data_IF_013108025756
#
_entry.id   IF_013108025756
#
_cell.length_a   1.000
_cell.length_b   1.000
_cell.length_c   1.000
_cell.angle_alpha   90.00
_cell.angle_beta   90.00
_cell.angle_gamma   90.00
#
_symmetry.space_group_name_H-M   'P 1'
#
loop_
_entity.id
_entity.type
_entity.pdbx_description
1 polymer ?
#
# COMPACT_ATOMS: atom_id res chain seq x y z
N UNK A 1 8.27 -16.03 12.45
CA UNK A 1 8.67 -14.67 13.13
C UNK A 1 10.10 -15.45 13.65
N UNK A 2 11.19 -14.53 14.09
CA UNK A 2 12.35 -14.58 14.57
C UNK A 2 11.96 -14.16 15.96
N UNK A 3 13.19 -14.36 17.04
CA UNK A 3 13.05 -13.93 18.33
C UNK A 3 13.06 -12.51 18.39
N UNK A 4 13.13 -11.48 17.62
CA UNK A 4 12.69 -10.12 17.08
C UNK A 4 11.10 -9.93 16.54
N UNK A 5 10.44 -10.97 16.43
CA UNK A 5 9.06 -10.17 15.83
C UNK A 5 9.47 -10.23 14.51
N UNK A 6 10.24 -10.10 14.06
CA UNK A 6 10.22 -9.57 12.24
C UNK A 6 10.13 -11.07 11.50
N UNK A 7 10.29 -10.75 9.98
CA UNK A 7 9.77 -12.27 9.22
C UNK A 7 11.23 -12.89 8.84
N UNK A 8 11.19 -14.17 8.99
CA UNK A 8 12.21 -14.46 8.45
C UNK A 8 12.10 -15.28 7.28
N UNK A 9 13.85 -15.44 6.86
CA UNK A 9 13.78 -15.33 5.73
C UNK A 9 13.87 -14.40 4.39
N UNK A 10 14.41 -13.30 4.68
CA UNK A 10 14.14 -12.45 4.08
C UNK A 10 15.86 -11.47 4.22
N UNK A 11 16.11 -10.86 3.25
CA UNK A 11 17.54 -9.89 2.86
C UNK A 11 17.18 -8.51 3.30
N UNK A 12 15.97 -8.08 3.42
CA UNK A 12 15.60 -7.14 4.94
C UNK A 12 14.71 -7.31 5.65
N UNK A 13 14.74 -6.26 6.74
CA UNK A 13 13.87 -6.21 7.77
C UNK A 13 12.39 -5.97 7.03
N UNK A 14 11.30 -7.05 7.27
CA UNK A 14 10.00 -6.93 7.52
C UNK A 14 9.64 -6.96 8.51
N UNK A 15 8.56 -6.11 9.16
CA UNK A 15 7.81 -5.86 9.98
C UNK A 15 6.17 -6.15 10.13
N UNK A 16 5.57 -7.04 9.94
CA UNK A 16 4.43 -7.20 9.52
C UNK A 16 3.53 -6.58 10.75
N UNK A 17 2.24 -5.79 10.31
CA UNK A 17 1.66 -5.03 11.09
C UNK A 17 0.34 -5.92 11.65
N UNK A 18 -0.10 -6.43 10.96
CA UNK A 18 -1.21 -7.81 11.21
C UNK A 18 -1.44 -9.06 10.12
N UNK A 19 -1.78 -10.04 10.19
CA UNK A 19 -1.75 -11.21 9.10
C UNK A 19 -3.20 -10.75 8.11
N UNK A 20 -4.53 -10.58 8.92
CA UNK A 20 -5.35 -10.07 8.50
C UNK A 20 -6.24 -9.12 8.71
N UNK A 21 -6.47 -8.03 7.25
CA UNK A 21 -6.86 -6.87 7.89
C UNK A 21 -8.39 -6.87 8.09
N UNK A 22 -8.94 -7.97 7.99
CA UNK A 22 -10.54 -7.79 8.73
C UNK A 22 -10.45 -8.23 9.81
N UNK A 23 -9.56 -9.47 10.59
CA UNK A 23 -9.57 -9.68 11.77
C UNK A 23 -9.07 -8.67 12.46
N UNK A 24 -7.98 -7.61 12.28
CA UNK A 24 -7.29 -6.21 13.00
C UNK A 24 -8.76 -5.38 12.63
N UNK A 25 -9.71 -5.35 12.03
CA UNK A 25 -10.52 -4.67 12.13
C UNK A 25 -11.92 -4.98 13.05
N UNK A 26 -11.60 -6.37 13.30
CA UNK A 26 -12.96 -6.75 14.33
C UNK A 26 -13.73 -7.86 13.29
N UNK A 27 -13.04 -8.24 12.08
CA UNK A 27 -14.20 -8.86 11.10
C UNK A 27 -13.67 -10.37 10.80
N UNK A 28 -14.89 -11.32 10.77
CA UNK A 28 -14.66 -12.72 10.61
C UNK A 28 -14.16 -13.42 9.28
N UNK A 29 -14.86 -12.21 8.39
CA UNK A 29 -15.30 -12.40 6.94
C UNK A 29 -14.71 -11.13 6.36
N UNK A 30 -14.48 -11.74 4.89
CA UNK A 30 -14.42 -10.93 3.67
C UNK A 30 -15.41 -9.80 3.45
N UNK A 31 -16.02 -8.61 4.02
CA UNK A 31 -16.48 -7.61 3.44
C UNK A 31 -15.98 -6.26 3.17
N UNK A 32 -16.12 -5.51 2.93
CA UNK A 32 -16.14 -4.16 2.83
C UNK A 32 -15.78 -3.37 3.82
N UNK A 33 -14.92 -2.51 4.65
CA UNK A 33 -14.76 -2.31 5.82
C UNK A 33 -14.61 -0.72 5.09
N UNK A 34 -14.88 0.23 6.05
CA UNK A 34 -15.09 2.19 5.52
C UNK A 34 -14.73 2.37 4.07
N UNK A 35 -15.21 1.82 3.26
CA UNK A 35 -15.34 2.27 1.84
C UNK A 35 -16.94 2.36 1.13
N UNK A 36 -17.68 1.89 2.07
CA UNK A 36 -18.98 2.10 1.37
C UNK A 36 -19.92 3.30 2.47
N UNK A 37 -20.07 4.28 1.80
CA UNK A 37 -21.46 4.72 3.22
C UNK A 37 -22.08 4.20 3.95
N UNK A 38 -22.30 4.85 5.29
CA UNK A 38 -23.46 4.26 6.09
C UNK A 38 -23.39 2.79 5.88
N UNK A 39 -22.31 2.05 5.32
CA UNK A 39 -21.88 0.24 5.80
C UNK A 39 -22.32 0.15 7.42
N UNK A 40 -22.63 -1.29 7.88
CA UNK A 40 -22.77 -1.66 8.66
C UNK A 40 -21.83 -2.10 9.42
N UNK A 41 -20.90 -2.74 8.22
CA UNK A 41 -19.20 -3.17 8.60
C UNK A 41 -18.23 -2.06 9.02
N UNK A 42 -18.57 -0.96 8.65
CA UNK A 42 -18.27 0.46 8.79
C UNK A 42 -17.34 0.45 10.32
N UNK A 43 -16.12 1.11 10.62
CA UNK A 43 -15.64 0.45 12.22
C UNK A 43 -14.65 2.13 12.26
N UNK A 44 -14.00 2.35 13.65
CA UNK A 44 -13.34 3.12 13.81
C UNK A 44 -11.89 2.57 13.56
N UNK A 45 -11.00 3.70 13.24
CA UNK A 45 -9.50 3.12 13.07
C UNK A 45 -9.12 2.65 14.23
N UNK A 46 -7.90 1.73 13.98
CA UNK A 46 -7.12 0.33 15.05
C UNK A 46 -5.77 0.93 14.50
N UNK A 47 -5.46 1.73 15.76
CA UNK A 47 -3.83 2.36 15.50
C UNK A 47 -3.00 0.76 15.87
N UNK A 48 -2.15 0.67 15.00
CA UNK A 48 -0.45 -0.24 15.61
C UNK A 48 0.31 0.36 15.94
N UNK A 49 0.62 0.17 17.10
CA UNK A 49 1.77 0.69 17.37
C UNK A 49 3.29 -0.42 17.77
N UNK A 50 4.58 -0.08 16.81
CA UNK A 50 5.40 -0.88 17.30
C UNK A 50 6.56 0.13 17.73
N UNK A 51 7.60 -0.54 18.18
CA UNK A 51 9.07 -0.15 18.91
C UNK A 51 10.25 -0.59 18.03
N UNK A 52 10.62 -0.04 16.56
CA UNK A 52 12.41 -0.63 16.59
C UNK A 52 13.72 0.13 17.06
N UNK A 53 14.45 -1.00 17.74
CA UNK A 53 15.33 -1.00 18.32
C UNK A 53 16.47 -1.30 17.50
N UNK A 54 17.15 -0.44 16.90
CA UNK A 54 18.44 -0.89 16.13
C UNK A 54 20.02 -1.19 17.18
N UNK A 55 20.19 -2.00 16.74
CA UNK A 55 21.68 -2.62 17.43
C UNK A 55 22.54 -1.07 17.21
N UNK A 56 22.62 -0.60 16.32
CA UNK A 56 23.20 0.54 15.83
C UNK A 56 22.78 1.62 15.20
N UNK A 57 22.76 2.68 16.27
CA UNK A 57 22.04 3.91 15.77
C UNK A 57 22.24 4.44 14.44
N UNK A 58 20.89 4.82 13.68
CA UNK A 58 21.03 5.17 12.91
C UNK A 58 20.20 6.47 12.42
N UNK A 59 20.71 7.74 11.52
CA UNK A 59 20.33 8.77 11.55
C UNK A 59 18.94 8.91 11.70
N UNK A 60 17.83 10.01 12.05
CA UNK A 60 16.66 9.76 11.71
C UNK A 60 16.23 10.51 10.22
N UNK A 61 17.25 10.75 9.62
CA UNK A 61 16.75 10.99 7.73
C UNK A 61 16.86 10.08 7.40
N UNK A 62 17.58 8.97 7.58
CA UNK A 62 17.67 7.71 7.04
C UNK A 62 16.33 6.98 7.15
N UNK A 63 15.96 7.38 8.92
CA UNK A 63 14.24 6.65 8.89
C UNK A 63 13.02 7.56 8.61
N UNK A 64 13.42 7.80 7.19
CA UNK A 64 12.21 8.44 6.23
C UNK A 64 11.10 7.96 6.07
N UNK A 65 9.59 8.13 5.98
CA UNK A 65 8.20 7.63 5.74
C UNK A 65 8.47 7.47 4.19
N UNK A 66 8.84 8.06 3.22
CA UNK A 66 9.11 8.56 1.99
C UNK A 66 10.29 7.39 1.44
N UNK A 67 11.04 6.60 2.28
CA UNK A 67 11.76 5.65 2.41
C UNK A 67 11.34 4.16 2.73
N UNK A 68 10.20 4.15 3.43
CA UNK A 68 9.70 2.94 3.88
C UNK A 68 9.07 2.03 2.60
N UNK A 69 9.14 0.72 2.34
CA UNK A 69 8.79 -0.26 1.32
C UNK A 69 6.70 -0.60 1.96
N UNK A 70 6.25 -0.20 2.24
CA UNK A 70 5.06 -0.75 2.74
C UNK A 70 4.55 -1.35 1.35
N UNK A 71 4.01 -2.00 1.86
CA UNK A 71 3.32 -3.09 0.83
C UNK A 71 1.90 -3.84 1.86
N UNK A 72 1.15 -4.42 0.75
CA UNK A 72 0.19 -5.55 1.40
C UNK A 72 0.53 -7.37 0.59
N UNK A 73 0.37 -8.32 1.57
CA UNK A 73 0.27 -9.53 0.55
C UNK A 73 -1.51 -10.02 0.27
N UNK A 74 -1.71 -10.34 -0.97
CA UNK A 74 -3.27 -10.55 -1.02
C UNK A 74 -3.14 -12.50 -0.95
N UNK A 75 -4.67 -12.84 -0.73
CA UNK A 75 -4.51 -14.20 -1.07
C UNK A 75 -3.91 -15.42 0.28
N UNK A 76 -3.75 -14.93 1.57
CA UNK A 76 -2.92 -15.04 2.86
C UNK A 76 -1.53 -15.12 2.54
N UNK A 77 -0.80 -15.36 3.64
CA UNK A 77 0.91 -15.59 3.81
C UNK A 77 1.33 -17.18 3.83
N UNK A 78 1.16 -17.36 2.49
CA UNK A 78 1.77 -18.54 1.26
C UNK A 78 3.14 -18.41 1.03
N UNK A 79 3.50 -19.59 0.45
CA UNK A 79 4.88 -19.84 -0.23
C UNK A 79 4.52 -18.86 -1.23
N UNK A 80 5.52 -18.56 -2.56
CA UNK A 80 4.77 -17.56 -3.56
C UNK A 80 3.76 -16.59 -3.17
N UNK A 81 3.89 -15.75 -2.04
CA UNK A 81 2.93 -15.00 -2.34
C UNK A 81 2.55 -14.01 -2.67
N UNK A 82 1.09 -13.32 -3.27
CA UNK A 82 1.05 -12.10 -4.02
C UNK A 82 1.39 -10.93 -3.29
N UNK A 83 2.47 -10.48 -3.32
CA UNK A 83 2.78 -9.11 -2.60
C UNK A 83 2.41 -7.37 -3.90
N UNK A 84 1.85 -6.93 -3.16
CA UNK A 84 1.72 -5.56 -3.96
C UNK A 84 2.32 -4.56 -3.21
N UNK A 85 3.32 -3.43 -3.28
CA UNK A 85 4.09 -2.45 -3.16
C UNK A 85 3.74 -1.44 -3.60
N UNK A 86 3.76 -0.29 -2.68
CA UNK A 86 4.20 1.36 -3.24
C UNK A 86 4.71 1.13 -4.38
N UNK A 87 4.85 1.64 -5.08
CA UNK A 87 5.08 1.98 -6.87
C UNK A 87 6.57 2.27 -7.06
N UNK A 88 7.84 1.40 -7.79
CA UNK A 88 8.57 1.52 -7.76
C UNK A 88 9.57 0.48 -6.77
N UNK A 89 9.09 0.08 -5.63
CA UNK A 89 9.85 -0.65 -4.41
C UNK A 89 9.78 -1.98 -5.09
N UNK A 90 10.87 -2.62 -4.55
CA UNK A 90 10.94 -3.87 -4.78
C UNK A 90 10.17 -5.04 -4.08
N UNK A 91 10.14 -6.25 -4.68
CA UNK A 91 9.27 -7.45 -4.10
C UNK A 91 10.24 -7.74 -2.66
N UNK A 92 9.80 -8.23 -1.92
CA UNK A 92 10.63 -8.77 -0.57
C UNK A 92 11.03 -9.92 -1.32
N UNK A 93 11.77 -10.94 -0.73
CA UNK A 93 12.01 -12.32 -1.32
C UNK A 93 11.38 -13.67 -1.09
N UNK A 94 10.08 -13.62 -0.51
CA UNK A 94 9.54 -14.17 -0.48
C UNK A 94 8.02 -13.57 -1.69
N UNK A 95 8.34 -13.06 -2.57
CA UNK A 95 7.59 -12.72 -3.43
C UNK A 95 7.14 -13.54 -4.48
N UNK A 96 6.45 -13.45 -4.89
CA UNK A 96 6.02 -14.50 -6.39
C UNK A 96 6.20 -13.52 -7.23
N UNK A 97 7.77 -13.38 -7.95
CA UNK A 97 8.33 -12.48 -9.31
C UNK A 97 7.63 -12.81 -10.48
N UNK A 98 7.20 -14.56 -10.35
CA UNK A 98 6.70 -15.10 -11.67
C UNK A 98 5.52 -14.91 -12.35
N UNK A 99 4.74 -13.54 -11.72
CA UNK A 99 3.61 -13.08 -11.50
C UNK A 99 3.53 -11.83 -12.46
N UNK A 100 5.03 -11.18 -12.44
CA UNK A 100 5.09 -9.87 -12.91
C UNK A 100 5.00 -10.13 -14.78
N UNK A 101 4.45 -8.62 -15.01
CA UNK A 101 4.45 -8.73 -16.45
C UNK A 101 2.99 -9.40 -16.59
N UNK A 102 2.39 -10.13 -16.07
CA UNK A 102 0.54 -10.63 -16.39
C UNK A 102 -0.36 -9.38 -16.20
N UNK A 103 -1.19 -9.89 -16.94
CA UNK A 103 -2.46 -8.93 -17.43
C UNK A 103 -1.91 -7.81 -17.39
N UNK A 104 -2.19 -6.48 -16.43
CA UNK A 104 -2.30 -4.86 -17.11
C UNK A 104 -0.61 -4.66 -16.22
N UNK A 105 -0.39 -5.83 -15.29
CA UNK A 105 1.21 -5.45 -14.76
C UNK A 105 2.26 -5.76 -15.61
N UNK A 106 3.11 -4.37 -15.29
CA UNK A 106 4.46 -4.36 -15.95
C UNK A 106 5.82 -4.18 -15.05
N UNK A 107 5.32 -4.90 -14.12
CA UNK A 107 6.66 -5.44 -13.53
C UNK A 107 7.76 -5.91 -13.91
N UNK A 108 9.05 -6.22 -13.72
CA UNK A 108 10.22 -6.56 -14.03
C UNK A 108 11.07 -6.71 -13.21
N UNK A 109 12.12 -7.91 -12.93
CA UNK A 109 12.91 -7.32 -11.98
C UNK A 109 14.35 -7.45 -12.85
N UNK A 110 14.30 -7.79 -14.08
CA UNK A 110 15.36 -7.46 -15.24
C UNK A 110 15.36 -5.92 -15.08
N UNK A 111 13.93 -5.49 -15.73
CA UNK A 111 14.22 -3.99 -15.85
C UNK A 111 13.56 -3.07 -14.49
N UNK A 112 14.09 -3.53 -13.23
CA UNK A 112 14.01 -2.78 -11.95
C UNK A 112 13.06 -2.07 -12.11
N UNK A 113 11.87 -2.33 -12.84
CA UNK A 113 10.58 -1.94 -12.81
C UNK A 113 8.75 -2.64 -11.95
N UNK A 114 8.67 -1.82 -11.19
CA UNK A 114 8.00 -3.03 -9.69
C UNK A 114 6.60 -2.13 -9.40
N UNK A 115 5.36 -3.02 -9.26
CA UNK A 115 4.14 -2.44 -9.17
C UNK A 115 3.71 -1.55 -9.93
N UNK A 116 3.60 -1.52 -10.73
CA UNK A 116 3.38 -0.49 -11.93
C UNK A 116 2.48 -0.99 -13.63
N UNK A 117 1.28 -0.53 -13.79
CA UNK A 117 0.57 -1.26 -14.90
C UNK A 117 1.44 -0.60 -16.29
N UNK A 118 0.86 -1.31 -17.51
CA UNK A 118 1.15 -1.13 -18.68
C UNK A 118 0.86 0.57 -19.09
N UNK A 119 0.03 1.52 -18.24
CA UNK A 119 -0.27 2.31 -18.95
C UNK A 119 0.32 3.73 -17.62
N UNK A 120 1.65 2.97 -17.00
CA UNK A 120 2.04 3.64 -16.03
C UNK A 120 1.37 4.58 -14.59
N UNK A 121 0.37 3.12 -14.52
CA UNK A 121 -0.26 3.22 -13.09
C UNK A 121 0.21 2.76 -12.15
N UNK A 122 0.08 3.82 -11.00
CA UNK A 122 0.82 2.61 -9.46
C UNK A 122 -0.60 1.61 -9.01
N UNK A 123 0.10 1.01 -8.45
CA UNK A 123 -0.78 -0.33 -7.38
C UNK A 123 -0.94 0.13 -6.19
N UNK A 124 0.20 0.78 -5.83
CA UNK A 124 0.17 1.43 -4.18
C UNK A 124 0.82 3.15 -4.29
N UNK A 125 0.28 4.24 -3.69
CA UNK A 125 0.88 5.04 -3.27
C UNK A 125 0.91 5.48 -2.02
N UNK A 126 1.81 5.88 -1.53
CA UNK A 126 1.85 7.17 -0.11
C UNK A 126 1.23 8.52 0.02
N UNK A 127 0.42 8.49 0.80
CA UNK A 127 0.01 10.48 0.58
C UNK A 127 -0.05 10.26 1.60
N UNK A 128 1.09 11.71 2.77
CA UNK A 128 1.48 11.81 3.51
C UNK A 128 0.77 12.64 4.57
N UNK A 129 -0.64 11.97 4.37
CA UNK A 129 -1.83 13.09 5.42
C UNK A 129 -3.18 12.01 5.79
N UNK A 130 -3.79 12.84 6.20
CA UNK A 130 -5.24 12.31 6.39
C UNK A 130 -6.10 12.40 5.37
N UNK A 131 -5.95 11.37 4.57
CA UNK A 131 -6.51 10.80 2.94
C UNK A 131 -7.82 10.53 2.74
N UNK A 132 -8.47 11.24 2.27
CA UNK A 132 -9.73 10.69 2.00
C UNK A 132 -10.24 9.86 0.67
N UNK A 133 -9.76 8.12 1.25
CA UNK A 133 -9.95 7.51 0.04
C UNK A 133 -11.63 7.48 -0.59
N UNK A 134 -11.48 7.45 -1.80
CA UNK A 134 -12.53 7.18 -2.84
C UNK A 134 -13.95 6.09 -2.25
N UNK A 135 -15.23 6.55 -2.07
CA UNK A 135 -16.07 4.94 -2.00
C UNK A 135 -15.81 3.87 -2.59
N UNK A 136 -16.43 2.88 -2.45
CA UNK A 136 -15.92 1.51 -3.26
C UNK A 136 -16.86 1.90 -4.78
N UNK A 137 -16.30 1.23 -5.27
CA UNK A 137 -17.08 1.20 -7.08
C UNK A 137 -16.40 3.04 -7.88
N UNK A 138 -16.05 4.13 -6.56
CA UNK A 138 -16.17 4.96 -7.14
C UNK A 138 -14.46 5.17 -7.69
N UNK A 139 -14.40 5.62 -9.17
CA UNK A 139 -12.98 5.90 -10.11
C UNK A 139 -12.14 7.14 -9.01
N UNK A 140 -11.17 7.01 -8.69
CA UNK A 140 -10.16 8.00 -8.20
C UNK A 140 -9.98 9.40 -8.74
N UNK A 141 -10.03 9.65 -10.41
CA UNK A 141 -10.32 10.29 -11.18
C UNK A 141 -11.38 11.00 -10.92
N UNK A 142 -12.50 10.74 -10.40
CA UNK A 142 -14.02 11.45 -10.29
C UNK A 142 -13.67 12.24 -8.82
N UNK A 143 -12.92 11.19 -7.79
CA UNK A 143 -13.21 11.67 -6.75
C UNK A 143 -12.02 12.88 -6.48
N UNK A 144 -11.03 13.02 -7.28
CA UNK A 144 -9.73 13.67 -7.32
C UNK A 144 -9.52 14.10 -8.36
N UNK A 145 -10.34 15.02 -9.20
CA UNK A 145 -10.12 16.07 -10.76
C UNK A 145 -8.58 16.13 -11.03
N UNK A 146 -7.47 16.27 -9.95
CA UNK A 146 -6.15 16.56 -10.37
C UNK A 146 -5.65 15.30 -10.65
N UNK A 147 -5.99 14.01 -9.87
CA UNK A 147 -4.81 13.10 -9.90
C UNK A 147 -4.34 11.81 -11.19
N UNK A 148 -5.24 12.37 -12.55
CA UNK A 148 -4.53 12.10 -13.51
C UNK A 148 -3.88 12.68 -14.35
N UNK A 149 -3.79 13.96 -13.89
CA UNK A 149 -2.23 14.87 -14.58
C UNK A 149 -1.35 14.55 -13.18
N UNK A 150 -1.33 14.54 -12.58
CA UNK A 150 0.01 13.82 -11.39
C UNK A 150 0.38 12.49 -11.56
N UNK A 151 -0.90 11.74 -11.81
CA UNK A 151 0.08 10.29 -11.91
C UNK A 151 0.69 10.07 -13.89
N UNK A 152 -0.10 10.84 -14.39
CA UNK A 152 0.42 10.63 -15.47
C UNK A 152 2.06 11.24 -15.97
N UNK A 153 2.09 12.33 -14.95
CA UNK A 153 3.39 13.14 -15.06
C UNK A 153 4.63 12.61 -14.42
N UNK A 154 4.51 11.06 -13.87
CA UNK A 154 5.13 10.71 -12.84
C UNK A 154 5.41 11.16 -11.30
N UNK A 155 4.25 12.35 -11.15
CA UNK A 155 4.47 12.62 -9.57
C UNK A 155 4.86 14.39 -10.21
N UNK A 156 5.28 15.24 -11.32
CA UNK A 156 5.64 16.21 -11.19
C UNK A 156 4.52 17.52 -11.46
N UNK A 157 3.49 17.28 -11.66
CA UNK A 157 2.61 18.15 -11.51
C UNK A 157 0.92 17.56 -10.51
N UNK A 158 0.82 18.98 -10.22
CA UNK A 158 -0.02 18.73 -9.22
C UNK A 158 0.00 18.21 -8.03
N UNK A 159 1.09 18.21 -7.43
CA UNK A 159 1.97 17.53 -6.55
C UNK A 159 0.98 17.81 -5.13
N UNK A 160 0.27 18.64 -5.14
CA UNK A 160 -0.79 18.55 -3.92
C UNK A 160 -2.27 17.80 -4.29
N UNK A 161 -2.74 17.11 -5.27
CA UNK A 161 -3.76 16.99 -6.11
C UNK A 161 -5.07 16.10 -5.02
N UNK A 162 -4.34 15.66 -3.44
CA UNK A 162 -5.42 15.08 -2.82
C UNK A 162 -5.68 16.27 -2.25
N UNK A 163 -5.66 17.82 -2.13
CA UNK A 163 -6.47 18.73 -1.90
C UNK A 163 -7.57 18.80 -2.36
N UNK A 164 -7.93 18.75 -3.54
CA UNK A 164 -9.60 19.14 -4.67
C UNK A 164 -9.89 17.58 -4.50
N UNK A 165 -10.88 17.72 -4.00
CA UNK A 165 -11.89 16.24 -4.30
C UNK A 165 -12.92 16.68 -3.97
N UNK A 166 -14.18 15.81 -4.73
CA UNK A 166 -16.02 15.84 -4.33
C UNK A 166 -15.96 14.78 -3.31
N UNK A 167 -16.06 15.93 -2.09
CA UNK A 167 -16.46 15.59 -0.62
C UNK A 167 -18.11 14.15 -0.80
N UNK A 168 -18.68 14.05 -1.86
CA UNK A 168 -20.05 13.08 -2.11
C UNK A 168 -19.11 12.40 -2.52
N UNK A 169 -17.92 11.68 -2.98
CA UNK A 169 -17.32 11.12 -3.54
C UNK A 169 -16.29 9.79 -2.76
N UNK A 170 -15.74 10.78 -1.14
CA UNK A 170 -14.73 10.28 -0.74
C UNK A 170 -15.49 9.66 0.54
N UNK A 171 -14.79 8.64 1.54
CA UNK A 171 -15.25 8.40 2.58
C UNK A 171 -14.49 9.38 3.39
N UNK A 172 -15.89 9.47 4.46
CA UNK A 172 -15.21 10.71 5.77
C UNK A 172 -14.03 9.94 6.93
#
# INVERSE_FOLDING_TARGET
MNSNKIENGQDYAVIPLFDDAHNALGRDRYEQINTIKDHSANTNPKNISFTIKFSNPISVDELNINKLNVFIFVEGNRNQRKEIHIVGYQPTKLANTDLFGGNNDDSSTSRKRYYISKDNLAWGIMVPTDFKWPLEYVNIKSAYSLFESWVTSGGTKNEEWWKTFDSSRVYK
#
